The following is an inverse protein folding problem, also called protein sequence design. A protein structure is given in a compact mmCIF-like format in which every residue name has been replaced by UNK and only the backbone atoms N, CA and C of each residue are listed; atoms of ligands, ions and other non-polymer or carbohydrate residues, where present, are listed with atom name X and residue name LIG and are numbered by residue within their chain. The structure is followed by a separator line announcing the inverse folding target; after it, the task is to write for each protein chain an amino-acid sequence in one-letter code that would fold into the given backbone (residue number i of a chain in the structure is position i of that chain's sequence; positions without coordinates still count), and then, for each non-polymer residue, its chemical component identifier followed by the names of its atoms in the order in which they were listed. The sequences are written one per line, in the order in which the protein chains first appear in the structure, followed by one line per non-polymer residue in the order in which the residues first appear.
data_IF_859361765364
#
_entry.id   IF_859361765364
#
_cell.length_a   1.000
_cell.length_b   1.000
_cell.length_c   1.000
_cell.angle_alpha   90.00
_cell.angle_beta   90.00
_cell.angle_gamma   90.00
#
_symmetry.space_group_name_H-M   'P 1'
#
loop_
_entity.id
_entity.type
_entity.pdbx_description
1 polymer ?
#
# COMPACT_ATOMS: atom_id res chain seq x y z
N UNK A 1 28.94 8.98 -31.28
CA UNK A 1 28.46 8.50 -30.63
C UNK A 1 27.69 7.49 -29.93
N UNK A 2 28.44 7.40 -28.94
CA UNK A 2 28.47 6.24 -27.98
C UNK A 2 28.35 6.54 -26.46
N UNK A 3 28.20 7.59 -26.11
CA UNK A 3 27.76 8.17 -24.80
C UNK A 3 26.35 7.98 -23.96
N UNK A 4 25.72 7.92 -24.89
CA UNK A 4 23.95 7.62 -24.77
C UNK A 4 23.58 6.90 -23.99
N UNK A 5 24.14 5.53 -24.85
CA UNK A 5 24.01 4.03 -24.28
C UNK A 5 24.09 3.93 -22.41
N UNK A 6 25.18 4.64 -22.11
CA UNK A 6 25.38 3.75 -20.98
C UNK A 6 24.94 4.58 -19.67
N UNK A 7 24.47 5.83 -19.54
CA UNK A 7 23.42 6.40 -19.01
C UNK A 7 21.94 5.64 -18.56
N UNK A 8 21.37 5.35 -19.64
CA UNK A 8 20.23 4.98 -20.29
C UNK A 8 20.45 3.36 -19.42
N UNK A 9 21.68 2.44 -19.40
CA UNK A 9 21.35 1.14 -18.70
C UNK A 9 21.05 1.31 -17.26
N UNK A 10 22.25 2.20 -17.31
CA UNK A 10 22.24 2.69 -15.53
C UNK A 10 20.89 3.05 -14.39
N UNK A 11 20.31 3.58 -15.45
CA UNK A 11 19.20 4.14 -14.89
C UNK A 11 17.95 3.26 -15.15
N UNK A 12 18.02 2.20 -15.49
CA UNK A 12 16.69 1.40 -15.97
C UNK A 12 16.92 0.19 -14.21
N UNK A 13 18.86 -0.30 -14.95
CA UNK A 13 19.35 -0.92 -13.55
C UNK A 13 18.48 -0.60 -11.82
N UNK A 14 18.81 0.64 -11.93
CA UNK A 14 18.33 1.19 -10.74
C UNK A 14 16.89 1.86 -10.45
N UNK A 15 16.11 2.08 -12.07
CA UNK A 15 14.86 1.94 -11.22
C UNK A 15 14.19 0.31 -11.05
N UNK A 16 14.73 -0.79 -12.12
CA UNK A 16 14.12 -1.96 -11.99
C UNK A 16 14.69 -2.48 -10.36
N UNK A 17 16.16 -2.44 -10.01
CA UNK A 17 15.87 -2.61 -8.85
C UNK A 17 15.51 -2.15 -7.29
N UNK A 18 15.22 -1.01 -7.61
CA UNK A 18 14.21 0.03 -6.42
C UNK A 18 12.71 -0.48 -6.42
N UNK A 19 12.68 -1.05 -7.74
CA UNK A 19 10.94 -1.57 -7.62
C UNK A 19 11.26 -2.93 -7.14
N UNK A 20 11.88 -3.72 -7.24
CA UNK A 20 12.08 -5.04 -6.81
C UNK A 20 12.29 -4.85 -5.33
N UNK A 21 13.21 -4.04 -4.85
CA UNK A 21 13.42 -3.71 -3.58
C UNK A 21 12.15 -3.20 -2.47
N UNK A 22 11.49 -2.55 -3.60
CA UNK A 22 10.34 -2.08 -2.66
C UNK A 22 8.78 -2.83 -2.54
N UNK A 23 9.27 -4.27 -3.10
CA UNK A 23 8.10 -5.17 -3.54
C UNK A 23 9.01 -6.82 -2.91
N UNK A 24 9.65 -6.47 -2.19
CA UNK A 24 10.66 -7.64 -1.90
C UNK A 24 12.04 -7.65 -0.92
N UNK A 25 11.55 -7.02 0.43
CA UNK A 25 12.61 -7.02 1.52
C UNK A 25 12.00 -7.21 2.86
N UNK A 26 12.25 -8.05 3.37
CA UNK A 26 13.21 -8.72 4.40
C UNK A 26 13.30 -10.15 4.70
N UNK A 27 13.89 -10.66 4.10
CA UNK A 27 14.94 -12.68 4.32
C UNK A 27 15.54 -11.55 5.57
N UNK A 28 15.67 -12.30 6.29
CA UNK A 28 17.04 -12.38 7.66
C UNK A 28 18.34 -12.27 7.32
N UNK A 29 18.90 -10.57 7.36
CA UNK A 29 20.08 -10.42 7.39
C UNK A 29 20.49 -10.57 8.76
N UNK A 30 20.53 -10.91 9.91
CA UNK A 30 21.00 -11.71 10.95
C UNK A 30 22.05 -12.67 10.91
N UNK A 31 22.78 -12.93 9.77
CA UNK A 31 23.22 -13.64 9.61
C UNK A 31 24.33 -13.49 8.46
N UNK A 32 24.90 -12.24 7.97
CA UNK A 32 25.85 -11.61 6.50
C UNK A 32 26.18 -10.30 7.55
N UNK A 33 27.30 -9.98 8.24
CA UNK A 33 28.02 -9.22 8.56
C UNK A 33 28.51 -8.71 7.15
N UNK A 34 28.35 -7.90 6.44
CA UNK A 34 29.05 -7.49 5.00
C UNK A 34 29.89 -6.24 5.45
N UNK A 35 31.21 -6.17 5.22
CA UNK A 35 31.84 -4.94 5.78
C UNK A 35 31.92 -3.43 4.93
N UNK A 36 32.20 -2.59 5.56
CA UNK A 36 31.19 -1.09 5.86
C UNK A 36 31.47 -0.65 4.27
N UNK A 37 32.19 -1.41 3.06
CA UNK A 37 33.18 -0.65 1.76
C UNK A 37 31.78 -1.14 0.89
N UNK A 38 30.18 -0.85 0.93
CA UNK A 38 28.93 -1.43 -0.36
C UNK A 38 28.79 0.01 -0.80
N UNK A 39 29.70 1.02 -0.30
CA UNK A 39 29.38 2.63 -0.69
C UNK A 39 30.31 2.71 -2.61
N UNK A 40 31.47 1.94 -2.81
CA UNK A 40 32.29 2.25 -3.32
C UNK A 40 32.55 1.63 -4.76
N UNK A 41 31.20 -0.10 -4.81
CA UNK A 41 31.15 -0.38 -6.18
C UNK A 41 29.95 0.35 -6.54
N UNK A 42 29.64 1.39 -7.23
CA UNK A 42 29.17 2.01 -7.74
C UNK A 42 30.27 1.74 -9.29
N UNK A 43 30.93 1.35 -9.67
CA UNK A 43 31.49 1.01 -10.91
C UNK A 43 30.76 0.87 -11.46
N UNK A 44 30.91 2.27 -12.48
CA UNK A 44 30.70 1.78 -14.58
C UNK A 44 30.54 0.94 -15.33
N UNK A 45 29.81 -0.32 -15.18
CA UNK A 45 29.38 -0.97 -16.36
C UNK A 45 28.16 -1.85 -16.31
N UNK A 46 27.14 -1.45 -16.69
CA UNK A 46 26.20 -1.99 -16.13
C UNK A 46 25.46 -2.66 -18.01
N UNK A 47 26.24 -3.46 -17.79
CA UNK A 47 25.91 -4.28 -18.98
C UNK A 47 24.26 -4.98 -18.87
N UNK A 48 23.51 -5.41 -19.80
CA UNK A 48 22.24 -6.24 -19.79
C UNK A 48 22.45 -7.37 -18.66
N UNK A 49 23.43 -7.99 -18.36
CA UNK A 49 23.91 -8.97 -17.37
C UNK A 49 23.72 -8.50 -15.64
N UNK A 50 23.27 -6.94 -15.95
CA UNK A 50 23.58 -6.33 -14.62
C UNK A 50 22.10 -6.52 -13.60
N UNK A 51 20.65 -6.32 -14.90
CA UNK A 51 19.61 -6.19 -14.31
C UNK A 51 19.19 -8.33 -14.52
N UNK A 52 19.48 -8.97 -15.17
CA UNK A 52 19.20 -10.35 -14.87
C UNK A 52 19.85 -10.60 -13.59
N UNK A 53 21.23 -10.40 -12.67
CA UNK A 53 21.74 -10.88 -11.37
C UNK A 53 20.63 -10.10 -10.41
N UNK A 54 19.79 -9.08 -10.95
CA UNK A 54 18.90 -8.19 -9.65
C UNK A 54 17.75 -8.79 -9.99
N UNK A 55 17.16 -9.42 -11.18
CA UNK A 55 15.88 -10.02 -10.60
C UNK A 55 15.76 -11.48 -10.09
N UNK A 56 17.25 -12.39 -10.56
CA UNK A 56 17.72 -13.40 -9.77
C UNK A 56 17.61 -13.70 -8.30
N UNK A 57 18.17 -12.60 -7.33
CA UNK A 57 18.58 -12.06 -6.41
C UNK A 57 16.73 -11.91 -5.47
N UNK A 58 16.28 -11.24 -6.57
CA UNK A 58 14.50 -11.14 -6.30
C UNK A 58 14.08 -12.39 -6.47
N UNK A 59 14.20 -13.46 -6.53
CA UNK A 59 14.04 -14.84 -7.13
C UNK A 59 12.71 -14.64 -8.68
N UNK A 60 13.46 -13.98 -9.36
CA UNK A 60 12.35 -13.53 -10.86
C UNK A 60 13.32 -14.10 -11.65
N UNK A 61 12.67 -15.06 -12.84
CA UNK A 61 13.75 -15.61 -13.84
C UNK A 61 13.80 -14.48 -14.59
N UNK A 62 15.25 -13.61 -14.98
CA UNK A 62 15.29 -12.79 -15.71
C UNK A 62 14.80 -13.44 -17.04
N UNK A 63 14.23 -14.39 -17.62
CA UNK A 63 13.52 -14.53 -19.22
C UNK A 63 12.52 -14.85 -18.86
N UNK A 64 12.03 -14.81 -17.64
CA UNK A 64 10.15 -14.55 -17.39
C UNK A 64 9.80 -13.53 -17.94
N UNK A 65 8.04 -13.98 -18.35
CA UNK A 65 7.02 -12.59 -18.67
C UNK A 65 7.25 -11.46 -17.58
N UNK A 66 7.10 -12.23 -16.20
CA UNK A 66 7.82 -11.16 -15.00
C UNK A 66 8.93 -9.60 -15.43
N UNK A 67 9.57 -10.96 -15.42
CA UNK A 67 11.01 -9.86 -15.56
C UNK A 67 10.59 -8.62 -16.96
N UNK A 68 9.92 -9.20 -17.83
CA UNK A 68 9.53 -8.27 -18.99
C UNK A 68 8.96 -7.45 -18.91
N UNK A 69 7.42 -7.30 -17.88
CA UNK A 69 6.54 -6.84 -17.90
C UNK A 69 7.39 -5.52 -16.62
N UNK A 70 8.42 -5.65 -15.83
CA UNK A 70 8.98 -4.72 -14.95
C UNK A 70 10.05 -4.08 -15.64
N UNK A 71 10.84 -4.30 -17.38
CA UNK A 71 11.53 -3.72 -18.08
C UNK A 71 10.59 -2.87 -18.54
N UNK A 72 9.49 -3.39 -18.98
CA UNK A 72 8.41 -2.29 -19.77
C UNK A 72 7.54 -1.42 -18.81
N UNK A 73 7.61 -1.82 -17.80
CA UNK A 73 7.27 -0.23 -16.47
C UNK A 73 8.12 0.87 -16.56
N UNK A 74 9.96 -0.01 -16.60
CA UNK A 74 10.58 1.04 -15.75
C UNK A 74 10.70 2.13 -17.14
N UNK A 75 10.69 1.62 -18.64
CA UNK A 75 11.13 1.81 -19.54
C UNK A 75 9.49 3.67 -19.85
N UNK A 76 8.72 2.55 -19.69
CA UNK A 76 7.16 3.59 -19.79
C UNK A 76 7.20 4.86 -18.75
N UNK A 77 7.70 4.92 -17.92
CA UNK A 77 8.20 5.44 -16.57
C UNK A 77 9.25 6.72 -16.96
N UNK A 78 10.60 5.95 -17.74
CA UNK A 78 11.69 7.19 -18.31
C UNK A 78 10.75 7.47 -19.93
N UNK A 79 9.97 7.39 -20.50
CA UNK A 79 9.69 7.98 -21.69
C UNK A 79 8.04 8.76 -21.53
N UNK A 80 7.85 8.87 -20.20
CA UNK A 80 6.55 9.50 -19.92
C UNK A 80 6.86 10.83 -19.98
N UNK A 81 6.18 11.88 -21.14
CA UNK A 81 6.91 13.30 -20.54
C UNK A 81 6.11 14.19 -19.83
N UNK A 82 4.93 13.50 -18.92
CA UNK A 82 4.28 14.47 -17.52
C UNK A 82 5.38 14.11 -16.24
N UNK A 83 5.43 13.01 -16.16
CA UNK A 83 6.85 12.35 -15.27
C UNK A 83 7.85 13.48 -15.58
N UNK A 84 8.58 13.61 -16.82
CA UNK A 84 9.76 14.18 -17.06
C UNK A 84 9.49 15.57 -16.85
N UNK A 85 8.84 16.05 -17.11
CA UNK A 85 8.60 17.63 -16.87
C UNK A 85 7.96 17.68 -15.36
N UNK A 86 7.09 17.10 -14.56
CA UNK A 86 6.62 17.08 -13.51
C UNK A 86 7.17 16.96 -12.24
N UNK A 87 8.08 16.09 -12.59
CA UNK A 87 9.14 15.60 -11.31
C UNK A 87 10.33 16.13 -11.71
N UNK A 88 11.02 17.20 -10.95
CA UNK A 88 12.24 17.26 -11.10
C UNK A 88 13.04 16.63 -10.75
N UNK A 89 13.75 16.34 -11.68
CA UNK A 89 15.06 14.95 -12.03
C UNK A 89 14.23 13.58 -12.83
N UNK A 90 13.04 14.08 -13.30
CA UNK A 90 12.37 12.82 -13.71
C UNK A 90 12.31 11.74 -13.48
N UNK A 91 12.62 10.60 -14.74
CA UNK A 91 12.99 9.18 -13.62
C UNK A 91 13.71 8.72 -12.65
N UNK A 92 15.08 9.40 -12.73
CA UNK A 92 16.13 9.16 -11.93
C UNK A 92 15.24 9.48 -10.48
N UNK A 93 14.76 10.86 -10.26
CA UNK A 93 14.12 11.07 -8.97
C UNK A 93 13.19 10.00 -8.55
N UNK A 94 12.44 9.42 -9.34
CA UNK A 94 11.40 8.23 -9.34
C UNK A 94 12.47 7.58 -8.84
N UNK A 95 13.45 7.05 -9.50
CA UNK A 95 14.48 5.70 -8.73
C UNK A 95 14.86 6.18 -7.33
N UNK A 96 15.38 7.21 -6.94
CA UNK A 96 15.66 7.97 -5.91
C UNK A 96 14.65 8.23 -4.71
N UNK A 97 13.29 7.92 -4.67
CA UNK A 97 12.40 8.19 -4.48
C UNK A 97 12.07 6.73 -3.81
N UNK A 98 11.65 5.74 -5.07
CA UNK A 98 11.66 4.13 -4.16
C UNK A 98 12.44 3.51 -3.64
N UNK A 99 14.05 4.41 -3.65
CA UNK A 99 14.81 3.66 -2.64
C UNK A 99 14.64 4.17 -0.80
N UNK A 100 14.08 5.22 -0.62
CA UNK A 100 13.72 6.01 0.16
C UNK A 100 12.38 5.94 1.02
N UNK A 101 11.91 4.76 1.83
CA UNK A 101 10.76 4.74 2.70
C UNK A 101 9.71 5.45 2.75
N UNK A 102 10.31 6.42 3.62
CA UNK A 102 10.06 8.06 3.11
C UNK A 102 9.07 8.75 2.09
N UNK A 103 9.71 8.79 1.58
CA UNK A 103 9.63 9.94 0.13
C UNK A 103 8.55 8.74 -0.68
N UNK A 104 8.95 7.46 -0.41
CA UNK A 104 8.00 6.41 -1.30
C UNK A 104 6.75 6.61 -0.65
N UNK A 105 6.74 6.75 0.70
CA UNK A 105 5.11 6.51 1.40
C UNK A 105 4.72 7.99 1.21
N UNK A 106 5.16 8.91 1.13
CA UNK A 106 4.73 10.09 0.56
C UNK A 106 4.07 10.64 -0.80
N UNK A 107 4.87 9.84 -1.52
CA UNK A 107 4.36 9.73 -2.95
C UNK A 107 2.86 8.99 -3.30
N UNK A 108 2.97 7.52 -2.47
CA UNK A 108 1.99 6.64 -2.85
C UNK A 108 0.91 7.51 -1.72
N UNK A 109 0.75 7.99 -0.42
CA UNK A 109 0.03 9.11 -0.14
C UNK A 109 -0.82 10.12 -1.10
N UNK A 110 0.13 10.72 -1.35
CA UNK A 110 -0.23 11.93 -2.34
C UNK A 110 -0.78 11.72 -3.83
N UNK A 111 -0.42 10.33 -4.04
CA UNK A 111 -0.70 10.13 -5.44
C UNK A 111 -1.95 9.48 -5.21
N UNK A 112 -2.41 8.40 -4.55
CA UNK A 112 -3.55 8.02 -4.24
C UNK A 112 -4.75 8.60 -4.22
N UNK A 113 -4.42 9.91 -3.46
CA UNK A 113 -5.25 10.54 -3.11
C UNK A 113 -6.02 12.05 -4.53
N UNK A 114 -5.08 11.88 -5.02
CA UNK A 114 -5.17 12.15 -6.28
C UNK A 114 -5.67 11.43 -7.51
N UNK A 115 -6.14 10.08 -7.48
CA UNK A 115 -6.25 9.21 -8.45
C UNK A 115 -7.97 9.52 -8.07
N UNK A 116 -8.41 8.38 -9.26
CA UNK A 116 -9.94 8.63 -9.48
C UNK A 116 -10.23 7.35 -8.63
N UNK A 117 -11.69 8.17 -8.13
CA UNK A 117 -12.24 7.46 -7.18
C UNK A 117 -12.13 5.17 -7.78
N UNK A 118 -12.09 5.11 -9.46
CA UNK A 118 -12.26 3.51 -9.61
C UNK A 118 -11.03 3.24 -9.63
N UNK A 119 -10.13 4.18 -9.48
CA UNK A 119 -8.36 3.37 -9.56
C UNK A 119 -7.75 3.30 -8.09
N UNK A 120 -8.43 3.83 -7.25
CA UNK A 120 -8.50 4.22 -5.80
C UNK A 120 -8.99 2.83 -5.26
N UNK A 121 -10.17 2.40 -5.96
CA UNK A 121 -10.71 1.05 -5.87
C UNK A 121 -9.87 -0.02 -6.12
N UNK A 122 -9.74 0.19 -7.24
CA UNK A 122 -8.66 -1.04 -7.78
C UNK A 122 -7.17 -1.55 -6.97
N UNK A 123 -6.65 -0.30 -6.26
CA UNK A 123 -5.71 -0.19 -5.60
C UNK A 123 -5.97 -1.13 -4.34
N UNK A 124 -7.38 -0.82 -3.70
CA UNK A 124 -7.70 -1.38 -2.50
C UNK A 124 -7.77 -2.88 -2.38
N UNK A 125 -8.44 -3.36 -4.16
CA UNK A 125 -8.81 -4.92 -4.23
C UNK A 125 -7.34 -5.40 -4.73
N UNK A 126 -6.49 -4.76 -5.30
CA UNK A 126 -5.03 -5.15 -5.25
C UNK A 126 -4.39 -5.18 -4.13
N UNK A 127 -4.69 -4.80 -3.14
CA UNK A 127 -3.56 -4.56 -1.54
C UNK A 127 -4.63 -5.56 -0.94
N UNK A 128 -5.77 -5.65 -1.11
CA UNK A 128 -6.57 -7.08 -0.44
C UNK A 128 -6.45 -8.38 -1.16
N UNK A 129 -6.00 -8.52 -2.22
CA UNK A 129 -6.36 -9.96 -2.89
C UNK A 129 -4.79 -10.18 -2.15
N UNK A 130 -3.62 -9.28 -2.55
CA UNK A 130 -1.87 -9.69 -1.96
C UNK A 130 -2.11 -10.20 -0.34
N UNK A 131 -2.69 -9.26 0.65
CA UNK A 131 -2.99 -9.90 1.86
C UNK A 131 -4.16 -11.23 1.97
N UNK A 132 -4.49 -11.49 1.44
CA UNK A 132 -5.10 -12.94 1.26
C UNK A 132 -4.24 -13.94 0.93
N UNK A 133 -3.25 -13.69 0.13
CA UNK A 133 -2.76 -14.57 -0.27
C UNK A 133 -1.88 -14.53 -0.55
N UNK A 134 -0.51 -13.74 0.38
CA UNK A 134 0.54 -13.71 0.43
C UNK A 134 0.81 -13.55 1.78
N UNK A 135 -0.02 -13.12 2.39
CA UNK A 135 0.63 -13.07 3.41
C UNK A 135 -0.58 -14.01 4.77
N UNK A 136 0.29 -14.75 5.94
CA UNK A 136 -0.12 -15.14 6.98
C UNK A 136 -1.01 -14.79 7.41
N UNK A 137 -1.90 -15.40 8.27
CA UNK A 137 -2.62 -15.79 9.20
C UNK A 137 -2.65 -14.40 10.69
N UNK A 138 -1.57 -14.56 10.59
CA UNK A 138 -0.47 -13.85 12.03
C UNK A 138 0.01 -13.09 11.84
N UNK A 139 -0.09 -12.30 10.69
CA UNK A 139 1.27 -10.93 9.52
C UNK A 139 2.49 -11.01 9.83
N UNK A 140 2.99 -12.38 9.95
CA UNK A 140 4.46 -12.85 9.87
C UNK A 140 4.97 -12.58 11.11
N UNK A 141 4.13 -12.53 12.68
CA UNK A 141 4.59 -12.09 13.61
C UNK A 141 4.52 -10.24 13.75
N UNK A 142 4.10 -9.56 12.90
CA UNK A 142 4.34 -7.98 13.14
C UNK A 142 3.12 -7.16 13.19
N UNK A 143 2.70 -6.25 14.24
CA UNK A 143 1.86 -5.59 14.45
C UNK A 143 2.12 -3.99 12.92
N UNK A 144 2.78 -4.30 12.62
CA UNK A 144 2.65 -3.01 11.35
C UNK A 144 2.46 -3.34 10.04
N UNK A 145 1.24 -3.09 9.93
CA UNK A 145 0.56 -3.25 8.56
C UNK A 145 1.54 -2.91 7.29
N UNK A 146 2.48 -1.98 7.32
CA UNK A 146 3.27 -1.29 6.24
C UNK A 146 4.45 -2.57 6.59
N UNK A 147 5.06 -2.47 7.29
CA UNK A 147 5.90 -3.40 7.38
C UNK A 147 5.62 -5.16 6.94
N UNK A 148 4.24 -5.72 7.25
CA UNK A 148 3.92 -6.72 6.92
C UNK A 148 3.65 -6.57 5.46
N UNK A 149 3.66 -5.56 4.55
CA UNK A 149 3.18 -5.35 2.99
C UNK A 149 4.73 -5.52 2.83
N UNK A 150 5.91 -4.77 2.98
CA UNK A 150 7.10 -4.80 2.47
C UNK A 150 7.47 -6.69 2.39
N UNK A 151 6.93 -7.57 2.95
CA UNK A 151 6.79 -9.09 2.86
C UNK A 151 6.45 -9.70 1.85
N UNK A 152 5.07 -8.44 1.09
CA UNK A 152 4.78 -9.32 -0.38
C UNK A 152 5.62 -9.30 -1.30
N UNK A 153 5.41 -10.42 -2.16
CA UNK A 153 6.78 -10.32 -3.57
C UNK A 153 6.41 -10.49 -4.46
N UNK A 154 7.20 -9.57 -5.27
CA UNK A 154 6.57 -9.54 -6.48
C UNK A 154 6.72 -11.13 -7.29
N UNK A 155 7.60 -11.99 -6.54
CA UNK A 155 7.79 -13.41 -7.20
C UNK A 155 6.43 -14.30 -6.86
N UNK A 156 5.99 -14.23 -5.85
CA UNK A 156 4.90 -15.26 -5.54
C UNK A 156 3.46 -14.22 -5.84
N UNK A 157 3.44 -13.01 -6.77
CA UNK A 157 2.59 -12.49 -7.27
C UNK A 157 2.00 -13.08 -8.63
N UNK A 158 0.95 -13.27 -9.11
CA UNK A 158 0.32 -13.80 -10.42
C UNK A 158 1.14 -12.71 -11.30
N UNK A 159 1.37 -13.04 -12.74
CA UNK A 159 1.80 -12.06 -13.93
C UNK A 159 0.36 -11.19 -14.18
N UNK A 160 -0.72 -11.25 -13.96
CA UNK A 160 -1.76 -10.34 -14.17
C UNK A 160 -1.54 -9.36 -13.00
N UNK A 161 -1.67 -9.58 -11.39
CA UNK A 161 -0.91 -8.98 -10.46
C UNK A 161 -0.52 -8.20 -10.53
N UNK A 162 1.02 -8.48 -11.17
CA UNK A 162 2.09 -7.78 -11.52
C UNK A 162 2.17 -6.66 -11.68
N UNK A 163 1.16 -6.79 -13.75
CA UNK A 163 0.83 -5.95 -14.56
C UNK A 163 0.13 -4.85 -13.62
N UNK A 164 -1.07 -4.67 -12.77
CA UNK A 164 -2.00 -4.16 -12.73
C UNK A 164 -1.23 -3.44 -11.35
N UNK A 165 -0.47 -4.11 -10.70
CA UNK A 165 0.36 -3.26 -9.28
C UNK A 165 1.09 -2.14 -10.11
N UNK A 166 2.23 -2.40 -11.23
CA UNK A 166 2.77 -1.67 -12.11
C UNK A 166 1.97 -0.59 -12.81
N UNK A 167 0.80 -0.90 -13.43
CA UNK A 167 -0.33 -0.09 -14.12
C UNK A 167 -0.75 0.99 -13.11
N UNK A 168 -1.18 0.81 -11.88
CA UNK A 168 -1.74 1.27 -10.63
C UNK A 168 -0.22 2.64 -10.11
N UNK A 169 0.92 2.13 -10.01
CA UNK A 169 1.69 2.15 -9.90
C UNK A 169 2.36 3.68 -10.67
N UNK A 170 2.27 3.62 -11.87
CA UNK A 170 1.81 4.26 -13.27
C UNK A 170 1.21 5.68 -13.03
N UNK A 171 -0.42 5.20 -12.67
CA UNK A 171 -1.15 6.26 -12.60
C UNK A 171 -0.76 7.07 -11.01
N UNK A 172 -0.61 6.54 -10.27
CA UNK A 172 -0.11 7.36 -9.15
C UNK A 172 1.07 8.22 -9.95
N UNK A 173 2.34 7.97 -10.02
CA UNK A 173 3.40 9.05 -10.44
C UNK A 173 2.90 9.97 -11.60
N UNK A 174 1.92 9.75 -12.50
CA UNK A 174 1.13 10.46 -13.80
C UNK A 174 0.41 11.60 -12.40
N UNK A 175 -0.47 10.74 -11.71
CA UNK A 175 -1.33 12.32 -11.18
C UNK A 175 -0.69 13.03 -9.82
N UNK A 176 0.39 12.49 -9.69
CA UNK A 176 1.40 13.36 -8.69
C UNK A 176 1.74 14.47 -9.91
N UNK A 177 3.06 13.80 -10.28
CA UNK A 177 3.44 15.05 -12.00
C UNK A 177 2.87 15.74 -12.45
N UNK A 178 1.39 15.29 -12.82
CA UNK A 178 0.28 16.55 -13.34
C UNK A 178 -0.33 17.42 -12.00
N UNK A 179 0.12 17.21 -10.88
CA UNK A 179 -0.88 17.80 -9.77
C UNK A 179 -1.88 17.86 -10.17
N UNK A 180 -2.34 16.66 -9.81
CA UNK A 180 -3.96 16.26 -10.62
C UNK A 180 -4.65 17.04 -8.96
N UNK A 181 -6.23 17.62 -9.13
CA UNK A 181 -6.54 17.72 -8.02
C UNK A 181 -6.82 16.77 -7.25
N UNK A 182 -6.91 17.22 -5.80
CA UNK A 182 -7.24 16.14 -4.73
C UNK A 182 -8.95 16.97 -4.11
N UNK A 183 -10.14 16.08 -3.57
CA UNK A 183 -11.08 16.37 -3.82
C UNK A 183 -11.43 15.67 -2.50
N UNK A 184 -11.68 16.18 -1.37
CA UNK A 184 -11.82 16.55 -0.53
C UNK A 184 -12.96 15.94 0.09
N UNK A 185 -13.35 14.32 0.79
CA UNK A 185 -14.86 14.57 1.65
C UNK A 185 -15.17 15.71 2.40
N UNK A 186 -16.18 16.03 2.36
CA UNK A 186 -16.71 17.31 3.55
C UNK A 186 -17.01 16.07 4.93
N UNK A 187 -17.08 16.83 5.81
CA UNK A 187 -17.34 16.21 7.49
C UNK A 187 -18.71 15.43 7.26
N UNK A 188 -19.65 16.17 6.83
CA UNK A 188 -20.65 15.16 6.20
C UNK A 188 -20.72 13.95 6.07
N UNK A 189 -20.14 13.91 4.47
CA UNK A 189 -19.69 13.06 3.40
C UNK A 189 -19.03 12.12 4.29
N UNK A 190 -18.14 12.05 5.32
CA UNK A 190 -17.18 11.28 6.12
C UNK A 190 -17.72 10.64 7.23
N UNK A 191 -18.49 11.07 8.03
CA UNK A 191 -19.73 10.65 8.78
C UNK A 191 -21.20 9.96 8.24
N UNK A 192 -21.37 9.95 7.01
CA UNK A 192 -22.05 9.34 6.24
C UNK A 192 -21.37 7.76 6.05
N UNK A 193 -19.72 7.96 5.08
CA UNK A 193 -19.13 6.83 5.10
C UNK A 193 -19.13 5.89 6.49
N UNK A 194 -18.79 6.67 7.39
CA UNK A 194 -18.32 5.90 8.69
C UNK A 194 -19.69 4.78 9.10
N UNK A 195 -20.89 5.83 9.14
CA UNK A 195 -21.91 4.55 8.86
C UNK A 195 -21.97 3.85 8.15
N UNK A 196 -21.67 3.69 7.39
CA UNK A 196 -22.39 2.74 6.34
C UNK A 196 -20.92 1.73 5.85
N UNK A 197 -19.41 1.98 6.69
CA UNK A 197 -18.44 1.08 6.89
C UNK A 197 -18.87 0.17 8.25
N UNK A 198 -19.54 0.51 9.43
CA UNK A 198 -20.20 0.31 10.68
C UNK A 198 -20.52 -0.98 9.89
N UNK A 199 -21.90 -0.53 9.14
CA UNK A 199 -22.79 -1.77 8.93
C UNK A 199 -22.14 -2.86 7.45
N UNK A 200 -21.19 -2.33 6.77
CA UNK A 200 -20.41 -3.32 5.92
C UNK A 200 -19.56 -4.29 6.79
N UNK A 201 -18.82 -3.94 7.76
CA UNK A 201 -17.90 -5.02 8.78
C UNK A 201 -19.36 -5.43 9.12
N UNK A 202 -20.16 -4.90 10.15
CA UNK A 202 -21.06 -5.78 10.49
C UNK A 202 -21.50 -7.24 9.94
N UNK A 203 -21.79 -6.68 8.63
CA UNK A 203 -21.96 -7.48 7.43
C UNK A 203 -20.86 -8.78 6.90
N UNK A 204 -19.76 -8.33 6.85
CA UNK A 204 -18.58 -9.21 6.42
C UNK A 204 -18.44 -9.94 7.66
N UNK A 205 -18.76 -9.71 9.04
CA UNK A 205 -18.70 -10.75 9.83
C UNK A 205 -20.16 -11.48 10.40
N UNK A 206 -20.83 -11.47 9.22
CA UNK A 206 -21.99 -12.35 9.33
C UNK A 206 -23.09 -12.17 10.21
N UNK A 207 -22.91 -10.22 11.12
CA UNK A 207 -23.51 -10.25 12.10
C UNK A 207 -23.55 -11.11 13.87
N UNK A 208 -22.08 -12.37 13.36
CA UNK A 208 -21.56 -13.07 14.45
C UNK A 208 -20.86 -11.96 15.89
N UNK A 209 -21.75 -11.81 16.84
CA UNK A 209 -21.31 -10.67 18.06
C UNK A 209 -20.30 -11.05 18.67
N UNK A 210 -19.46 -12.27 19.02
CA UNK A 210 -18.15 -12.58 18.86
C UNK A 210 -17.02 -11.62 18.13
N UNK A 211 -17.24 -11.87 16.69
CA UNK A 211 -16.17 -11.28 15.65
C UNK A 211 -16.57 -9.97 16.21
N UNK A 212 -17.87 -9.47 16.04
CA UNK A 212 -18.19 -7.50 16.30
C UNK A 212 -17.59 -7.36 17.85
N UNK A 213 -17.78 -7.82 18.48
CA UNK A 213 -17.21 -7.64 19.97
C UNK A 213 -15.47 -7.45 19.58
N UNK A 214 -14.74 -8.50 19.04
CA UNK A 214 -13.45 -8.38 18.83
C UNK A 214 -12.65 -7.53 17.89
N UNK A 215 -13.71 -6.82 16.79
CA UNK A 215 -13.23 -6.14 15.82
C UNK A 215 -13.68 -4.10 16.69
N UNK A 216 -14.81 -4.21 17.71
CA UNK A 216 -15.10 -3.14 18.33
C UNK A 216 -14.00 -3.03 19.54
N UNK A 217 -13.51 -4.36 20.11
CA UNK A 217 -11.94 -3.97 21.12
C UNK A 217 -10.86 -3.92 20.27
N UNK A 218 -10.61 -4.75 19.29
CA UNK A 218 -9.35 -3.86 18.44
C UNK A 218 -9.09 -2.40 18.05
N UNK A 219 -10.37 -1.75 17.72
CA UNK A 219 -10.77 -0.52 17.07
C UNK A 219 -10.90 0.36 18.11
N UNK A 220 -11.04 0.13 19.39
CA UNK A 220 -10.83 0.67 20.26
C UNK A 220 -9.81 0.81 20.86
N UNK A 221 -8.84 -0.60 20.89
CA UNK A 221 -7.76 -0.71 22.27
C UNK A 221 -6.12 -1.36 20.95
N UNK A 222 -5.99 -0.36 20.02
CA UNK A 222 -4.96 -1.08 18.96
C UNK A 222 -3.66 -1.54 19.81
N UNK A 223 -3.76 -0.92 20.83
CA UNK A 223 -1.87 -1.21 21.51
C UNK A 223 -2.25 -2.38 22.58
N UNK A 224 -3.20 -2.98 22.47
CA UNK A 224 -3.66 -4.24 23.06
C UNK A 224 -4.08 -5.34 22.06
N UNK A 225 -3.67 -4.98 20.93
CA UNK A 225 -3.77 -5.68 19.70
C UNK A 225 -2.83 -7.27 19.44
N UNK A 226 -2.74 -8.13 18.96
CA UNK A 226 -1.90 -9.39 18.64
C UNK A 226 -1.53 -8.95 17.12
N UNK A 227 -0.60 -9.75 16.82
CA UNK A 227 -0.26 -9.56 15.13
C UNK A 227 -1.30 -10.52 14.58
N UNK A 228 -2.12 -11.62 15.29
CA UNK A 228 -3.43 -12.31 14.99
C UNK A 228 -4.69 -11.35 14.70
N UNK A 229 -4.89 -10.68 15.59
CA UNK A 229 -5.83 -9.10 15.78
C UNK A 229 -5.74 -8.24 14.46
N UNK A 230 -4.75 -7.81 14.54
CA UNK A 230 -4.59 -7.04 13.55
C UNK A 230 -4.84 -7.23 11.97
N UNK A 231 -3.96 -8.68 11.64
CA UNK A 231 -4.38 -9.29 10.39
C UNK A 231 -5.58 -9.63 10.17
N UNK A 232 -6.30 -9.93 11.02
CA UNK A 232 -7.49 -10.41 11.26
C UNK A 232 -8.65 -9.08 10.78
N UNK A 233 -8.44 -8.17 11.97
CA UNK A 233 -9.06 -6.87 11.98
C UNK A 233 -8.68 -6.06 10.36
N UNK A 234 -7.69 -5.92 10.11
CA UNK A 234 -7.40 -5.67 8.47
C UNK A 234 -7.95 -5.83 7.23
N UNK A 235 -8.20 -6.98 7.46
CA UNK A 235 -9.04 -8.31 6.51
C UNK A 235 -10.30 -7.63 6.20
N UNK A 236 -10.90 -7.83 7.49
CA UNK A 236 -11.95 -7.92 7.36
C UNK A 236 -12.64 -5.98 7.06
N UNK A 237 -11.67 -5.19 7.66
CA UNK A 237 -11.86 -3.84 6.95
C UNK A 237 -11.95 -3.71 5.45
N UNK A 238 -11.10 -3.76 5.20
CA UNK A 238 -10.53 -4.23 3.66
C UNK A 238 -11.91 -4.80 3.02
N UNK A 239 -12.23 -6.12 3.28
CA UNK A 239 -13.28 -6.97 2.19
C UNK A 239 -14.56 -5.40 2.69
N UNK A 240 -14.53 -5.64 4.01
CA UNK A 240 -16.21 -4.51 3.94
C UNK A 240 -15.58 -3.35 3.47
N UNK A 241 -14.75 -2.60 3.34
CA UNK A 241 -14.48 -1.60 2.63
C UNK A 241 -15.14 -1.85 0.69
N UNK A 242 -14.49 -3.29 0.37
CA UNK A 242 -15.19 -3.40 -1.21
C UNK A 242 -16.51 -3.83 -1.36
N UNK A 243 -16.89 -4.13 -0.57
CA UNK A 243 -18.42 -4.32 -0.59
C UNK A 243 -19.20 -3.22 -0.14
N UNK A 244 -18.77 -2.12 0.17
CA UNK A 244 -19.62 -0.90 0.05
C UNK A 244 -19.83 -0.16 -0.98
N UNK A 245 -20.85 0.99 -1.22
CA UNK A 245 -21.62 1.48 -2.43
C UNK A 245 -20.55 2.87 -2.73
N UNK A 246 -20.15 3.03 -3.52
CA UNK A 246 -20.13 4.75 -4.25
C UNK A 246 -21.44 5.59 -3.97
N UNK A 247 -21.05 7.30 -3.41
CA UNK A 247 -19.91 7.36 -3.31
C UNK A 247 -18.92 7.11 -1.83
N UNK A 248 -19.55 6.35 -0.59
CA UNK A 248 -19.30 6.50 0.48
C UNK A 248 -18.35 5.61 0.69
N UNK A 249 -17.58 4.31 0.12
CA UNK A 249 -16.42 3.52 0.20
C UNK A 249 -15.67 4.65 -0.64
N UNK A 250 -15.44 5.51 -1.28
CA UNK A 250 -14.03 5.78 -1.86
C UNK A 250 -13.79 7.41 -1.16
N UNK A 251 -15.32 7.67 0.09
CA UNK A 251 -14.73 8.72 1.40
C UNK A 251 -13.93 7.95 2.45
N UNK A 252 -14.44 6.69 2.51
CA UNK A 252 -13.63 5.76 3.59
C UNK A 252 -12.15 5.94 3.33
N UNK A 253 -11.95 4.96 1.96
CA UNK A 253 -10.63 5.32 1.11
C UNK A 253 -10.03 6.18 1.34
N UNK A 254 -10.60 7.19 1.06
CA UNK A 254 -9.76 8.77 0.89
C UNK A 254 -9.21 8.74 2.55
N UNK A 255 -10.18 8.55 3.11
CA UNK A 255 -9.60 8.76 4.75
C UNK A 255 -8.86 7.85 5.55
N UNK A 256 -8.11 6.47 4.91
CA UNK A 256 -7.20 6.02 4.88
C UNK A 256 -5.92 5.97 4.22
N UNK A 257 -5.67 7.09 3.18
CA UNK A 257 -4.94 7.26 2.28
C UNK A 257 -4.38 8.74 3.03
N UNK A 258 -4.90 9.61 3.24
CA UNK A 258 -4.48 10.97 3.65
C UNK A 258 -4.41 10.90 5.23
N UNK A 259 -3.04 10.85 6.05
CA UNK A 259 -2.66 11.34 7.28
C UNK A 259 -3.24 12.05 7.38
N UNK A 260 -4.71 12.40 8.37
CA UNK A 260 -5.02 13.36 9.29
C UNK A 260 -3.54 14.06 10.36
N UNK A 261 -3.50 15.12 9.88
CA UNK A 261 -2.48 15.83 11.15
C UNK A 261 -2.99 16.27 12.15
N UNK A 262 -2.50 15.29 13.46
CA UNK A 262 -3.14 15.07 14.96
C UNK A 262 -3.45 13.40 15.11
N UNK A 263 -2.96 12.18 14.29
CA UNK A 263 -2.82 10.88 14.58
C UNK A 263 -1.60 10.78 15.16
N UNK A 264 -0.80 10.72 16.10
CA UNK A 264 0.80 10.12 16.10
C UNK A 264 1.05 8.97 15.04
N UNK A 265 2.23 9.30 14.07
CA UNK A 265 2.99 8.46 13.39
C UNK A 265 3.13 7.02 13.33
N UNK A 266 2.48 6.80 14.77
CA UNK A 266 2.13 5.08 14.88
C UNK A 266 0.62 4.75 14.47
N UNK A 267 -0.12 5.31 14.15
CA UNK A 267 -1.19 5.52 14.03
C UNK A 267 -1.81 5.02 12.46
N UNK A 268 -0.78 5.76 11.76
CA UNK A 268 -0.87 5.97 10.01
C UNK A 268 -0.87 4.22 9.69
N UNK A 269 -0.65 3.54 10.11
CA UNK A 269 -0.52 1.78 9.93
C UNK A 269 -1.81 1.16 10.27
N UNK A 270 -2.40 1.55 10.77
CA UNK A 270 -3.87 1.16 11.37
C UNK A 270 -4.96 1.52 10.17
N UNK A 271 -5.18 0.93 9.29
CA UNK A 271 -6.46 0.38 8.64
C UNK A 271 -7.61 0.36 9.48
N UNK A 272 -8.01 1.07 10.32
CA UNK A 272 -9.32 0.89 11.46
C UNK A 272 -9.60 1.80 12.36
N UNK A 273 -8.50 3.16 12.44
CA UNK A 273 -8.72 4.13 12.97
C UNK A 273 -9.44 5.16 12.37
N UNK A 274 -10.45 5.20 12.69
CA UNK A 274 -11.06 6.45 13.10
C UNK A 274 -11.57 6.79 14.40
N UNK A 275 -10.59 7.61 14.62
CA UNK A 275 -10.55 8.47 15.81
C UNK A 275 -11.73 9.39 16.62
N UNK A 276 -12.63 8.47 16.82
CA UNK A 276 -13.43 9.55 17.96
C UNK A 276 -14.72 8.55 18.01
N UNK A 277 -14.76 7.59 19.11
CA UNK A 277 -16.16 7.42 20.10
C UNK A 277 -17.26 6.33 18.83
N UNK A 278 -16.92 5.34 18.92
CA UNK A 278 -18.19 4.17 19.11
C UNK A 278 -18.75 4.57 20.13
N UNK A 279 -20.04 5.29 19.59
CA UNK A 279 -21.31 5.56 20.44
C UNK A 279 -21.97 4.10 20.49
N UNK A 280 -21.65 3.61 21.82
CA UNK A 280 -22.59 2.45 22.12
C UNK A 280 -24.04 2.36 21.89
N UNK A 281 -23.98 1.40 20.93
CA UNK A 281 -25.66 0.82 21.01
C UNK A 281 -26.42 0.61 22.44
N UNK A 282 -27.83 1.77 22.46
CA UNK A 282 -28.16 1.81 23.69
C UNK A 282 -28.50 0.56 23.93
N UNK A 283 -28.61 0.28 25.59
CA UNK A 283 -29.27 -0.36 26.15
C UNK A 283 -30.57 -0.49 26.18
N UNK A 284 -30.99 -1.79 26.41
CA UNK A 284 -32.71 -2.02 26.05
C UNK A 284 -33.31 -1.21 27.17
N UNK A 285 -34.37 -0.54 26.51
CA UNK A 285 -35.76 -0.37 27.85
C UNK A 285 -36.06 -1.61 28.25
N UNK A 286 -35.94 -1.66 29.42
CA UNK A 286 -36.90 -2.39 30.97
C UNK A 286 -37.65 -1.72 31.15
N UNK A 287 -38.89 -1.51 30.55
CA UNK A 287 -40.42 -1.12 31.29
C UNK A 287 -40.84 -2.09 32.51
N UNK A 288 -41.42 -1.15 33.48
CA UNK A 288 -42.13 -2.06 34.49
C UNK A 288 -42.98 -1.06 35.29
N UNK A 289 -44.07 -0.58 35.04
CA UNK A 289 -44.57 -0.08 35.69
C UNK A 289 -45.16 -0.62 37.28
N UNK A 290 -45.21 0.22 38.22
CA UNK A 290 -46.22 0.52 39.24
C UNK A 290 -46.03 1.18 40.25
N UNK A 291 -47.02 2.29 40.90
CA UNK A 291 -47.08 2.99 42.20
C UNK A 291 -47.02 2.36 43.58
N UNK A 292 -47.56 2.95 44.85
CA UNK A 292 -48.58 4.12 44.44
C UNK A 292 -47.77 4.85 45.38
#
# INVERSE_FOLDING_TARGET
MKRSASCLATLIVTLAATTLASAAIHRDLDSLALPADATAAASADAGPGDLGSVFSSYGIDPDSNKARIVVAWVEKIRQDPLIAVGIPGGAQRVAQIFLDPAAREELMASGLARLAPADRFRYVQLLTKLLDEQVPVNCFGLLDMRAVMTRVSLREMSESDVEQYFSLLHQVLVSEASHAPITEPTPQQYAAAERQFTRAVITELQGDQADVDRFAFYSSHPSQATPLDVCWATRVALHAIIAMPDPERDHVLFQTIVPHDGSDASSAGQLGTSGKAFVSPAASQSGADHAP
#
